data_IF_236929281003
#
_entry.id   IF_236929281003
#
_cell.length_a   1.000
_cell.length_b   1.000
_cell.length_c   1.000
_cell.angle_alpha   90.00
_cell.angle_beta   90.00
_cell.angle_gamma   90.00
#
_symmetry.space_group_name_H-M   'P 1'
#
loop_
_entity.id
_entity.type
_entity.pdbx_description
1 polymer ?
#
# COMPACT_ATOMS: atom_id res chain seq x y z
N UNK A 1 15.23 -22.62 17.80
CA UNK A 1 15.20 -21.20 17.44
C UNK A 1 15.48 -20.86 16.10
N UNK A 2 15.06 -20.31 15.18
CA UNK A 2 15.49 -20.54 13.72
C UNK A 2 16.65 -19.03 13.76
N UNK A 3 17.43 -18.99 14.08
CA UNK A 3 18.88 -17.90 14.19
C UNK A 3 18.99 -17.67 12.34
N UNK A 4 17.72 -16.61 11.77
CA UNK A 4 18.16 -16.09 10.48
C UNK A 4 18.61 -14.94 11.60
N UNK A 5 19.30 -14.23 10.72
CA UNK A 5 20.34 -12.48 11.18
C UNK A 5 18.81 -11.78 11.03
N UNK A 6 18.95 -10.79 11.36
CA UNK A 6 18.14 -9.32 10.95
C UNK A 6 18.19 -8.96 9.69
N UNK A 7 17.37 -8.62 8.84
CA UNK A 7 17.25 -8.33 7.69
C UNK A 7 17.53 -7.31 7.40
N UNK A 8 17.85 -5.88 6.58
CA UNK A 8 18.09 -4.74 7.01
C UNK A 8 16.49 -4.12 6.74
N UNK A 9 16.09 -4.55 5.83
CA UNK A 9 14.65 -4.39 5.53
C UNK A 9 13.19 -5.36 5.19
N UNK A 10 12.17 -4.99 5.57
CA UNK A 10 11.19 -5.79 5.39
C UNK A 10 10.42 -5.70 4.67
N UNK A 11 9.87 -5.89 3.51
CA UNK A 11 8.74 -5.54 2.19
C UNK A 11 8.03 -6.29 2.83
N UNK A 12 6.44 -6.09 3.28
CA UNK A 12 5.39 -6.45 3.79
C UNK A 12 4.32 -6.20 3.10
N UNK A 13 2.95 -7.50 2.69
CA UNK A 13 2.31 -7.36 1.84
C UNK A 13 0.97 -7.42 2.48
N UNK A 14 1.01 -6.96 4.06
CA UNK A 14 -0.15 -6.74 4.46
C UNK A 14 0.32 -5.94 6.23
N UNK A 15 -0.53 -5.18 6.42
CA UNK A 15 -0.47 -4.24 7.13
C UNK A 15 0.22 -4.63 8.65
N UNK A 16 -0.60 -6.06 9.00
CA UNK A 16 -0.19 -6.69 10.46
C UNK A 16 1.27 -7.09 10.62
N UNK A 17 1.95 -7.42 9.47
CA UNK A 17 3.12 -7.84 9.37
C UNK A 17 4.12 -7.22 9.93
N UNK A 18 3.73 -5.78 10.09
CA UNK A 18 4.76 -4.64 10.45
C UNK A 18 5.15 -4.93 11.82
N UNK A 19 3.85 -5.28 12.90
CA UNK A 19 3.95 -5.71 14.26
C UNK A 19 4.74 -6.92 14.87
N UNK A 20 4.50 -8.31 13.79
CA UNK A 20 5.54 -9.09 13.51
C UNK A 20 7.06 -9.05 13.62
N UNK A 21 7.31 -8.05 12.33
CA UNK A 21 8.90 -7.93 12.25
C UNK A 21 9.19 -6.58 13.77
N UNK A 22 8.64 -5.50 13.92
CA UNK A 22 9.15 -4.97 14.95
C UNK A 22 9.10 -6.11 16.37
N UNK A 23 8.50 -7.50 16.67
CA UNK A 23 8.47 -7.80 17.52
C UNK A 23 9.99 -9.25 17.23
N UNK A 24 9.95 -9.16 16.53
CA UNK A 24 11.25 -10.40 15.90
C UNK A 24 12.25 -9.46 15.85
N UNK A 25 12.62 -8.54 15.12
CA UNK A 25 13.76 -7.13 14.39
C UNK A 25 13.00 -6.14 14.78
N UNK A 26 13.51 -6.15 15.89
CA UNK A 26 13.28 -3.87 16.29
C UNK A 26 14.17 -3.23 15.28
N UNK A 27 15.22 -3.46 15.33
CA UNK A 27 15.86 -2.67 14.32
C UNK A 27 16.07 -2.97 12.68
N UNK A 28 14.75 -3.85 12.11
CA UNK A 28 14.46 -3.99 11.04
C UNK A 28 13.92 -2.67 10.52
N UNK A 29 13.98 -1.86 9.03
CA UNK A 29 13.32 -1.23 8.23
C UNK A 29 11.68 -1.93 7.83
N UNK A 30 10.78 -1.52 7.88
CA UNK A 30 9.69 -2.03 7.44
C UNK A 30 8.97 -1.04 5.99
N UNK A 31 8.76 -1.76 5.55
CA UNK A 31 8.26 -1.09 4.08
C UNK A 31 6.85 -2.24 3.66
N UNK A 32 5.77 -1.20 3.54
CA UNK A 32 4.69 -1.32 2.48
C UNK A 32 4.74 -1.66 0.92
N UNK A 33 4.06 -3.02 0.68
CA UNK A 33 4.61 -3.07 -0.59
C UNK A 33 3.67 -2.24 -1.43
N UNK A 34 4.27 -1.41 -2.32
CA UNK A 34 3.86 -0.71 -3.03
C UNK A 34 2.57 -0.59 -4.53
N UNK A 35 2.83 -1.68 -4.74
CA UNK A 35 1.86 -3.42 -5.55
C UNK A 35 0.47 -3.32 -4.59
N UNK A 36 1.18 -3.81 -3.89
CA UNK A 36 -0.13 -3.61 -2.43
C UNK A 36 -0.87 -2.40 -2.37
N UNK A 37 -0.25 -1.36 -2.10
CA UNK A 37 -0.63 -0.50 -1.62
C UNK A 37 -1.34 0.19 -2.90
N UNK A 38 -1.10 0.12 -4.16
CA UNK A 38 -1.65 0.31 -5.73
C UNK A 38 -3.37 -0.64 -5.60
N UNK A 39 -3.12 -1.82 -5.13
CA UNK A 39 -4.45 -2.72 -5.06
C UNK A 39 -5.55 -2.27 -4.49
N UNK A 40 -5.16 -2.01 -3.05
CA UNK A 40 -6.12 -1.17 -2.07
C UNK A 40 -6.55 -0.09 -2.49
N UNK A 41 -6.03 1.03 -2.95
CA UNK A 41 -6.29 2.18 -3.73
C UNK A 41 -7.52 1.63 -4.90
N UNK A 42 -6.89 0.92 -5.56
CA UNK A 42 -8.19 -0.09 -6.69
C UNK A 42 -9.26 -0.35 -6.17
N UNK A 43 -8.89 -1.52 -4.94
CA UNK A 43 -10.14 -1.84 -4.34
C UNK A 43 -11.17 -0.56 -3.99
N UNK A 44 -10.72 0.37 -3.79
CA UNK A 44 -11.49 1.67 -3.26
C UNK A 44 -11.99 2.55 -4.03
N UNK A 45 -11.44 2.56 -5.35
CA UNK A 45 -11.61 3.81 -6.56
C UNK A 45 -12.40 2.70 -7.56
N UNK A 46 -12.31 1.56 -7.67
CA UNK A 46 -12.67 0.54 -8.73
C UNK A 46 -11.32 0.91 -10.32
N UNK A 47 -11.26 0.07 -10.79
CA UNK A 47 -10.31 -0.28 -12.14
C UNK A 47 -10.80 1.02 -12.84
N UNK A 48 -12.03 1.11 -12.99
CA UNK A 48 -12.46 2.43 -13.89
C UNK A 48 -13.76 3.45 -13.26
N UNK A 49 -12.63 4.03 -11.99
CA UNK A 49 -13.40 5.13 -11.39
C UNK A 49 -14.34 5.93 -13.01
N UNK A 50 -15.90 6.93 -12.53
CA UNK A 50 -16.32 7.38 -12.97
C UNK A 50 -16.29 9.02 -12.55
N UNK A 51 -15.50 9.17 -11.43
CA UNK A 51 -15.81 10.51 -10.96
C UNK A 51 -14.58 11.01 -11.00
N UNK A 52 -13.94 12.12 -11.21
CA UNK A 52 -12.67 12.98 -11.36
C UNK A 52 -11.78 12.64 -10.33
N UNK A 53 -12.17 13.02 -9.30
CA UNK A 53 -11.19 12.55 -7.78
C UNK A 53 -10.96 11.27 -7.73
N UNK A 54 -11.94 9.85 -8.17
CA UNK A 54 -11.47 8.55 -8.33
C UNK A 54 -10.69 8.13 -9.32
N UNK A 55 -10.71 8.99 -10.64
CA UNK A 55 -9.27 8.95 -11.71
C UNK A 55 -8.37 9.48 -11.43
N UNK A 56 -8.33 10.70 -10.85
CA UNK A 56 -7.22 11.20 -10.30
C UNK A 56 -6.33 10.00 -9.48
N UNK A 57 -6.52 9.75 -8.75
CA UNK A 57 -6.58 9.02 -6.94
C UNK A 57 -6.24 7.37 -7.66
N UNK A 58 -6.69 7.03 -8.65
CA UNK A 58 -6.01 5.62 -9.05
C UNK A 58 -5.13 6.34 -10.32
N UNK A 59 -4.79 7.60 -10.84
CA UNK A 59 -3.69 7.69 -11.45
C UNK A 59 -2.07 7.56 -10.13
N UNK A 60 -2.47 8.66 -9.01
CA UNK A 60 -1.61 8.32 -8.22
C UNK A 60 -0.78 7.29 -7.35
N UNK A 61 -2.00 6.66 -7.21
CA UNK A 61 -1.79 4.75 -6.79
C UNK A 61 -1.03 4.12 -7.82
N UNK A 62 -1.64 4.28 -9.78
CA UNK A 62 -0.66 3.36 -10.38
C UNK A 62 0.59 3.92 -10.43
N UNK A 63 1.33 5.27 -9.99
CA UNK A 63 2.89 5.47 -10.52
C UNK A 63 3.43 5.03 -9.51
N UNK A 64 3.05 4.50 -8.35
CA UNK A 64 3.79 3.96 -6.93
C UNK A 64 5.14 3.19 -7.31
N UNK A 65 4.49 2.36 -8.90
CA UNK A 65 5.70 1.81 -9.68
C UNK A 65 6.60 2.20 -10.16
N UNK A 66 6.50 3.51 -10.23
CA UNK A 66 7.62 4.77 -10.89
C UNK A 66 8.66 5.11 -9.65
N UNK A 67 8.60 4.55 -8.83
CA UNK A 67 8.40 5.51 -7.27
C UNK A 67 9.97 6.16 -7.43
N UNK A 68 10.94 6.02 -8.09
CA UNK A 68 12.26 6.49 -8.17
C UNK A 68 12.17 7.99 -7.81
N UNK A 69 10.87 8.58 -7.63
CA UNK A 69 10.82 10.08 -7.37
C UNK A 69 10.07 9.99 -6.02
N UNK A 70 10.35 9.98 -4.76
CA UNK A 70 9.38 9.79 -4.06
C UNK A 70 8.43 11.28 -3.92
N UNK A 71 9.36 11.88 -3.82
CA UNK A 71 9.07 13.37 -3.72
C UNK A 71 7.68 13.88 -5.05
N UNK A 72 7.91 13.58 -5.93
CA UNK A 72 7.18 13.98 -7.12
C UNK A 72 5.91 13.06 -6.60
N UNK A 73 6.22 12.07 -6.47
CA UNK A 73 4.35 11.22 -5.92
C UNK A 73 4.24 12.06 -4.75
N UNK A 74 4.61 12.39 -3.33
CA UNK A 74 4.02 13.11 -2.48
C UNK A 74 3.89 14.47 -2.85
N UNK A 75 4.29 15.39 -3.70
CA UNK A 75 3.36 16.65 -3.98
C UNK A 75 2.34 16.32 -4.83
N UNK A 76 2.28 15.43 -5.79
CA UNK A 76 0.80 14.84 -6.68
C UNK A 76 -0.19 14.55 -5.80
N UNK A 77 0.29 13.90 -4.44
CA UNK A 77 -0.49 13.01 -3.35
C UNK A 77 -1.42 14.38 -2.35
N UNK A 78 0.00 14.93 -2.59
CA UNK A 78 -0.55 16.19 -1.44
C UNK A 78 -1.61 16.98 -1.99
N UNK A 79 -1.25 17.78 -3.39
CA UNK A 79 -2.16 18.49 -4.15
C UNK A 79 -3.88 17.67 -4.22
N UNK A 80 -3.67 16.21 -4.59
CA UNK A 80 -4.74 15.68 -4.96
C UNK A 80 -5.89 15.90 -3.40
N UNK A 81 -4.76 15.57 -2.22
CA UNK A 81 -5.85 15.94 -1.06
C UNK A 81 -6.34 17.04 -0.59
N UNK A 82 -5.19 18.23 -1.07
CA UNK A 82 -6.08 19.88 -0.97
C UNK A 82 -7.19 20.27 -2.05
N UNK A 83 -6.59 19.33 -2.93
CA UNK A 83 -8.09 19.84 -4.39
C UNK A 83 -9.30 19.23 -4.00
N UNK A 84 -9.35 18.17 -3.27
CA UNK A 84 -10.64 17.16 -2.82
C UNK A 84 -10.92 16.98 -1.49
N UNK A 85 -10.55 18.04 -0.85
CA UNK A 85 -10.73 18.16 0.76
C UNK A 85 -12.13 18.62 1.03
N UNK A 86 -13.28 19.51 0.35
CA UNK A 86 -14.35 19.71 0.24
C UNK A 86 -15.16 18.48 0.11
N UNK A 87 -14.77 17.84 -0.94
CA UNK A 87 -15.92 16.83 -1.96
C UNK A 87 -15.30 15.66 -0.62
N UNK A 88 -14.60 15.39 -0.45
CA UNK A 88 -14.26 14.22 0.82
C UNK A 88 -14.79 14.45 2.40
N UNK A 89 -15.67 15.04 2.78
CA UNK A 89 -16.43 16.07 3.79
C UNK A 89 -17.93 15.90 3.85
N UNK A 90 -18.17 15.32 2.18
CA UNK A 90 -19.87 15.27 2.06
C UNK A 90 -20.07 14.51 2.95
N UNK A 91 -21.24 14.65 3.71
CA UNK A 91 -22.25 13.71 4.24
C UNK A 91 -23.44 13.43 3.46
N UNK A 92 -24.29 12.23 3.86
CA UNK A 92 -25.53 11.64 3.32
C UNK A 92 -26.24 11.42 4.62
N UNK A 93 -27.65 12.01 5.03
CA UNK A 93 -27.96 11.19 6.14
C UNK A 93 -29.01 10.11 5.79
N UNK A 94 -28.13 8.93 6.37
CA UNK A 94 -28.67 7.41 6.13
C UNK A 94 -29.49 7.17 7.69
N UNK A 95 -30.83 6.71 7.50
CA UNK A 95 -31.21 6.27 9.02
C UNK A 95 -30.86 7.49 10.68
N UNK A 96 -31.08 8.10 9.72
CA UNK A 96 -31.12 9.81 11.10
C UNK A 96 -29.31 9.89 11.31
N UNK A 97 -28.65 9.36 10.27
CA UNK A 97 -27.13 9.50 11.15
C UNK A 97 -26.50 10.05 9.89
N UNK A 98 -25.41 10.75 9.83
CA UNK A 98 -24.35 11.47 9.14
C UNK A 98 -23.42 10.35 8.73
N UNK A 99 -23.30 10.20 7.60
CA UNK A 99 -22.71 9.25 7.01
C UNK A 99 -21.84 9.46 5.92
N UNK A 100 -20.71 9.63 5.95
CA UNK A 100 -19.95 10.26 4.81
C UNK A 100 -20.02 9.61 3.53
N UNK A 101 -20.45 10.67 2.84
CA UNK A 101 -20.69 10.11 1.43
C UNK A 101 -19.30 9.25 0.38
N UNK A 102 -18.67 9.75 0.60
CA UNK A 102 -17.19 8.82 -0.13
C UNK A 102 -16.74 8.33 0.61
N UNK A 103 -17.36 7.20 1.42
CA UNK A 103 -16.33 6.55 2.63
C UNK A 103 -15.06 5.78 1.68
N UNK A 104 -15.22 5.28 0.69
CA UNK A 104 -14.20 4.28 -0.15
C UNK A 104 -12.93 5.53 -0.43
N UNK A 105 -13.06 6.35 -1.25
CA UNK A 105 -12.08 7.45 -1.34
C UNK A 105 -11.44 8.06 -0.16
N UNK A 106 -12.87 8.36 1.21
CA UNK A 106 -11.42 8.79 2.19
C UNK A 106 -10.82 7.68 3.37
N UNK A 107 -11.22 6.22 2.78
CA UNK A 107 -10.61 5.15 3.09
C UNK A 107 -9.45 4.56 2.63
N UNK A 108 -9.23 4.72 0.86
CA UNK A 108 -7.83 5.14 0.30
C UNK A 108 -7.02 6.78 1.11
N UNK A 109 -7.56 7.60 0.87
CA UNK A 109 -6.79 8.68 1.75
C UNK A 109 -5.90 8.15 3.09
N UNK A 110 -7.02 7.81 4.02
CA UNK A 110 -6.46 7.34 5.37
C UNK A 110 -5.06 6.31 4.99
N UNK A 111 -5.14 5.06 4.47
CA UNK A 111 -4.26 4.07 4.23
C UNK A 111 -3.08 4.96 4.23
N UNK A 112 -3.03 5.80 2.89
CA UNK A 112 -1.99 6.46 1.91
C UNK A 112 -1.59 7.36 3.24
N UNK A 113 -2.32 7.91 3.48
CA UNK A 113 -1.58 9.12 4.88
C UNK A 113 -1.40 8.32 6.19
N UNK A 114 -1.47 7.46 6.45
CA UNK A 114 -0.94 6.09 7.30
C UNK A 114 0.92 5.65 6.99
N UNK A 115 0.37 5.14 5.57
CA UNK A 115 1.62 4.92 5.50
C UNK A 115 2.72 6.34 4.92
N UNK A 116 2.32 6.86 4.91
CA UNK A 116 3.42 8.41 4.40
C UNK A 116 3.80 9.08 6.07
N UNK A 117 3.14 9.13 6.65
CA UNK A 117 3.25 9.87 8.04
C UNK A 117 4.07 8.77 8.31
N UNK A 118 3.70 7.00 8.68
CA UNK A 118 4.40 6.28 9.56
C UNK A 118 5.86 5.99 8.71
N UNK A 119 6.60 6.83 7.39
CA UNK A 119 7.48 6.44 6.53
C UNK A 119 7.68 5.56 6.21
N UNK A 120 6.87 4.99 6.21
CA UNK A 120 6.61 3.04 5.44
C UNK A 120 6.30 3.20 3.75
N UNK A 121 6.26 3.66 3.37
CA UNK A 121 5.96 4.08 1.52
C UNK A 121 7.19 4.06 1.14
N UNK A 122 8.00 4.57 1.35
CA UNK A 122 9.02 4.60 0.49
C UNK A 122 10.55 4.57 0.95
N UNK A 123 10.42 3.57 1.81
CA UNK A 123 11.94 2.99 2.75
C UNK A 123 13.16 2.73 1.70
N UNK A 124 12.77 2.19 0.51
CA UNK A 124 13.09 1.66 -0.01
C UNK A 124 14.26 2.67 -1.19
N UNK A 125 13.65 3.75 -1.05
CA UNK A 125 14.20 5.10 -1.85
C UNK A 125 15.33 5.50 -0.15
N UNK A 126 15.10 5.31 0.81
CA UNK A 126 16.27 5.88 1.77
C UNK A 126 17.19 4.38 1.89
N UNK A 127 16.81 3.40 1.84
CA UNK A 127 17.79 2.40 1.88
C UNK A 127 18.59 2.60 0.52
N UNK A 128 18.18 2.94 -0.16
CA UNK A 128 18.95 3.15 -1.66
C UNK A 128 20.04 4.42 -2.25
N UNK A 129 19.47 5.36 -1.04
CA UNK A 129 20.23 6.29 -0.60
C UNK A 129 21.70 6.36 0.56
N UNK A 130 21.25 5.42 1.94
CA UNK A 130 22.33 4.90 2.78
C UNK A 130 22.57 3.95 2.11
N UNK A 131 22.85 2.98 1.82
CA UNK A 131 23.68 1.65 1.11
C UNK A 131 23.88 1.65 -0.36
N UNK A 132 23.36 2.49 -1.21
CA UNK A 132 23.69 2.17 -2.32
C UNK A 132 22.82 1.15 -3.02
N UNK A 133 22.90 0.93 -4.26
CA UNK A 133 22.58 -0.21 -4.89
C UNK A 133 20.56 -0.33 -5.36
N UNK A 134 20.28 -1.42 -6.02
CA UNK A 134 18.60 -1.05 -6.25
C UNK A 134 17.95 -2.11 -5.09
N UNK A 135 16.99 -1.16 -4.48
CA UNK A 135 16.35 -1.55 -3.09
C UNK A 135 14.51 -2.25 -3.82
N UNK A 136 14.03 -3.33 -3.75
CA UNK A 136 12.88 -3.03 -4.59
C UNK A 136 11.54 -2.79 -3.70
N UNK A 137 10.61 -1.92 -4.55
CA UNK A 137 9.45 -1.39 -4.02
C UNK A 137 8.38 -2.52 -3.77
N UNK A 138 8.64 -3.65 -4.16
CA UNK A 138 7.71 -4.97 -4.03
C UNK A 138 8.53 -5.71 -4.09
N UNK A 139 7.02 -6.66 -3.14
CA UNK A 139 7.64 -8.31 -2.63
C UNK A 139 7.01 -9.23 -4.09
N UNK A 140 7.54 -8.35 -5.34
CA UNK A 140 6.73 -9.63 -6.37
C UNK A 140 7.69 -10.96 -6.40
N UNK A 141 9.10 -10.80 -6.11
CA UNK A 141 9.73 -12.38 -5.75
C UNK A 141 9.39 -13.33 -4.95
N UNK A 142 8.34 -13.03 -3.90
CA UNK A 142 7.78 -13.68 -2.45
C UNK A 142 6.62 -14.27 -3.14
N UNK A 143 5.40 -13.28 -3.62
CA UNK A 143 4.39 -13.35 -4.31
C UNK A 143 4.28 -14.52 -5.08
N UNK A 144 5.51 -14.50 -6.77
CA UNK A 144 5.65 -15.20 -7.87
C UNK A 144 5.69 -17.02 -7.10
N UNK A 145 6.74 -16.69 -6.13
CA UNK A 145 6.82 -18.35 -5.16
C UNK A 145 5.62 -18.86 -4.86
N UNK A 146 4.74 -18.21 -4.15
CA UNK A 146 3.95 -18.25 -3.61
C UNK A 146 3.07 -18.66 -4.14
N UNK A 147 2.71 -18.21 -6.10
CA UNK A 147 1.34 -18.15 -6.91
C UNK A 147 1.72 -19.70 -7.08
N UNK A 148 3.10 -20.10 -7.48
CA UNK A 148 3.31 -21.21 -7.78
C UNK A 148 3.07 -22.55 -7.02
N UNK A 149 3.28 -22.37 -5.33
CA UNK A 149 2.25 -22.76 -4.15
C UNK A 149 1.33 -23.27 -4.29
N UNK A 150 1.08 -22.35 -4.35
CA UNK A 150 -1.11 -22.12 -4.03
C UNK A 150 -1.28 -22.69 -5.68
N UNK A 151 -1.13 -22.64 -6.70
CA UNK A 151 -1.12 -23.84 -8.12
C UNK A 151 -1.10 -24.98 -7.95
N UNK A 152 0.23 -25.71 -7.02
CA UNK A 152 0.19 -27.00 -6.56
C UNK A 152 -1.12 -27.51 -6.06
N UNK A 153 -1.72 -26.68 -5.11
CA UNK A 153 -2.41 -26.94 -4.21
C UNK A 153 -3.75 -26.85 -5.38
N UNK A 154 -4.34 -25.78 -6.12
CA UNK A 154 -5.42 -25.86 -6.29
C UNK A 154 -5.88 -27.09 -7.03
N UNK A 155 -4.51 -27.46 -7.89
CA UNK A 155 -4.40 -28.80 -8.95
C UNK A 155 -5.12 -29.83 -7.88
N UNK A 156 -4.85 -30.21 -6.29
CA UNK A 156 -4.67 -30.93 -6.02
C UNK A 156 -6.05 -30.89 -5.41
N UNK A 157 -7.10 -30.99 -6.17
CA UNK A 157 -8.77 -31.59 -5.37
C UNK A 157 -9.19 -31.27 -4.19
N UNK A 158 -8.75 -32.36 -2.95
CA UNK A 158 -8.77 -32.60 -2.02
C UNK A 158 -8.33 -32.10 -0.65
N UNK A 159 -7.29 -31.06 -1.11
CA UNK A 159 -6.14 -30.14 -0.29
C UNK A 159 -7.33 -29.16 0.33
N UNK A 160 -8.16 -28.63 0.21
CA UNK A 160 -9.14 -27.60 0.64
C UNK A 160 -10.77 -27.75 0.62
N UNK A 161 -10.19 -28.97 1.51
CA UNK A 161 -12.08 -29.63 1.44
C UNK A 161 -11.95 -29.48 3.06
#
# INVERSE_FOLDING_TARGET
MLCISAPRTAICGISPLFAAVREVWPGTNVQRCTFHVADQVKRCTTLKPKLEVGVELLGIANSLKDAGFATVWLLEYSAWCTKWATFLKEFTVKDGRRVYTHERLREARRILNKLVKDGTLFTFVEMQQEYGGEWSSTNNAVESVNARLQDVFRHHRGLFA
#
